data_IF_104193257162
#
_entry.id   IF_104193257162
#
_cell.length_a   1.000
_cell.length_b   1.000
_cell.length_c   1.000
_cell.angle_alpha   90.00
_cell.angle_beta   90.00
_cell.angle_gamma   90.00
#
_symmetry.space_group_name_H-M   'P 1'
#
loop_
_entity.id
_entity.type
_entity.pdbx_description
1 polymer ?
#
# COMPACT_ATOMS: atom_id res chain seq x y z
N UNK A 1 -10.84 -7.04 0.70
CA UNK A 1 -9.69 -6.82 -0.64
C UNK A 1 -9.10 -8.58 -0.58
N UNK A 2 -9.37 -9.47 -1.19
CA UNK A 2 -9.06 -10.32 -1.49
C UNK A 2 -9.02 -11.58 -2.56
N UNK A 3 -7.87 -12.17 -3.35
CA UNK A 3 -8.33 -12.91 -4.62
C UNK A 3 -8.53 -12.53 -5.67
N UNK A 4 -8.30 -10.97 -6.15
CA UNK A 4 -7.85 -10.58 -7.18
C UNK A 4 -7.02 -10.23 -7.99
N UNK A 5 -6.88 -10.59 -9.15
CA UNK A 5 -5.69 -10.51 -10.15
C UNK A 5 -6.30 -9.26 -10.99
N UNK A 6 -5.33 -8.04 -10.87
CA UNK A 6 -5.77 -6.58 -11.12
C UNK A 6 -4.66 -6.60 -12.74
N UNK A 7 -4.63 -6.39 -13.65
CA UNK A 7 -3.74 -5.92 -14.39
C UNK A 7 -3.83 -4.49 -15.13
N UNK A 8 -3.20 -3.90 -16.00
CA UNK A 8 -3.22 -2.69 -17.14
C UNK A 8 -4.25 -1.93 -16.86
N UNK A 9 -4.12 -1.48 -15.21
CA UNK A 9 -5.00 -0.34 -14.95
C UNK A 9 -4.17 0.87 -14.30
N UNK A 10 -4.87 1.92 -14.95
CA UNK A 10 -4.18 2.98 -15.35
C UNK A 10 -3.94 4.19 -13.88
N UNK A 11 -4.76 3.59 -12.81
CA UNK A 11 -4.68 4.53 -11.73
C UNK A 11 -4.28 3.88 -10.62
N UNK A 12 -4.74 3.93 -9.41
CA UNK A 12 -3.95 3.29 -8.26
C UNK A 12 -5.52 1.67 -8.03
N UNK A 13 -4.04 0.71 -8.01
CA UNK A 13 -5.06 -0.36 -8.58
C UNK A 13 -6.10 -1.04 -7.30
N UNK A 14 -5.81 -0.88 -5.86
CA UNK A 14 -6.35 -0.80 -4.88
C UNK A 14 -6.52 0.40 -4.08
N UNK A 15 -7.47 1.18 -4.00
CA UNK A 15 -7.22 2.30 -3.01
C UNK A 15 -8.70 1.98 -2.10
N UNK A 16 -8.40 2.41 -1.14
CA UNK A 16 -9.20 2.57 0.18
C UNK A 16 -9.36 3.93 0.86
N UNK A 17 -10.63 4.56 1.17
CA UNK A 17 -10.33 6.04 2.28
C UNK A 17 -10.49 5.96 3.10
N UNK A 18 -9.95 6.04 4.61
CA UNK A 18 -10.56 6.42 6.03
C UNK A 18 -11.35 4.80 6.37
N UNK A 19 -10.82 3.89 5.93
CA UNK A 19 -11.32 3.02 6.03
C UNK A 19 -10.38 2.11 7.55
N UNK A 20 -11.54 1.85 8.42
CA UNK A 20 -10.77 0.68 9.52
C UNK A 20 -11.16 -0.34 9.77
N UNK A 21 -10.16 -1.02 10.19
CA UNK A 21 -10.11 -2.91 10.41
C UNK A 21 -10.18 -3.43 8.92
N UNK A 22 -9.55 -2.86 7.80
CA UNK A 22 -9.50 -3.44 6.69
C UNK A 22 -8.35 -4.50 6.28
N UNK A 23 -8.75 -5.66 5.12
CA UNK A 23 -7.68 -6.38 5.03
C UNK A 23 -7.25 -5.92 3.00
N UNK A 24 -6.27 -6.44 2.97
CA UNK A 24 -5.59 -6.57 1.37
C UNK A 24 -4.91 -7.31 1.14
N UNK A 25 -5.18 -8.89 0.81
CA UNK A 25 -4.76 -10.13 0.89
C UNK A 25 -4.95 -10.66 -0.31
N UNK A 26 -3.66 -11.72 -0.90
CA UNK A 26 -3.53 -12.40 -1.43
C UNK A 26 -4.07 -12.04 -2.95
N UNK A 27 -3.68 -10.71 -3.26
CA UNK A 27 -4.05 -10.11 -4.39
C UNK A 27 -2.76 -10.12 -5.58
N UNK A 28 -2.87 -10.13 -6.71
CA UNK A 28 -2.01 -9.59 -8.27
C UNK A 28 -2.02 -8.57 -8.44
N UNK A 29 -1.07 -7.68 -8.31
CA UNK A 29 -1.23 -6.40 -8.99
C UNK A 29 0.11 -6.11 -10.05
N UNK A 30 -0.36 -6.08 -11.53
CA UNK A 30 0.19 -6.27 -12.42
C UNK A 30 0.15 -4.91 -13.71
N UNK A 31 1.18 -4.49 -13.88
CA UNK A 31 1.28 -3.19 -14.57
C UNK A 31 -0.24 -2.17 -14.66
N UNK A 32 0.16 -1.76 -13.21
CA UNK A 32 -1.09 -0.24 -12.68
C UNK A 32 0.17 1.06 -12.85
N UNK A 33 -0.88 1.72 -12.87
CA UNK A 33 -0.54 3.31 -12.39
C UNK A 33 0.53 3.96 -11.20
N UNK A 34 -0.04 4.74 -11.17
CA UNK A 34 0.96 5.97 -9.77
C UNK A 34 1.10 4.68 -8.86
N UNK A 35 0.19 4.00 -7.64
CA UNK A 35 0.43 2.71 -7.05
C UNK A 35 -0.01 1.82 -6.80
N UNK A 36 0.33 0.72 -6.60
CA UNK A 36 -0.55 -0.75 -6.66
C UNK A 36 -1.56 -0.82 -5.78
N UNK A 37 -1.06 -0.34 -4.50
CA UNK A 37 -2.08 -0.35 -3.27
C UNK A 37 -2.04 0.68 -2.09
N UNK A 38 -2.83 1.71 -2.17
CA UNK A 38 -3.11 2.61 -1.77
C UNK A 38 -3.79 2.87 -0.49
N UNK A 39 -4.09 2.52 0.75
CA UNK A 39 -4.96 3.27 1.59
C UNK A 39 -4.53 4.45 1.86
N UNK A 40 -5.35 5.12 2.39
CA UNK A 40 -5.43 6.56 2.99
C UNK A 40 -6.00 6.80 4.34
N UNK A 41 -5.87 7.30 5.29
CA UNK A 41 -6.38 7.92 6.25
C UNK A 41 -7.33 6.55 7.08
N UNK A 42 -6.55 5.26 6.98
CA UNK A 42 -7.04 4.28 7.49
C UNK A 42 -6.29 3.57 8.88
N UNK A 43 -7.06 2.90 9.39
CA UNK A 43 -6.36 2.49 10.70
C UNK A 43 -6.85 1.01 11.12
N UNK A 44 -5.80 0.51 11.27
CA UNK A 44 -5.90 -0.90 12.09
C UNK A 44 -5.94 -2.23 11.08
N UNK A 45 -5.21 -1.64 9.58
CA UNK A 45 -5.08 -2.56 8.52
C UNK A 45 -4.05 -3.41 8.30
N UNK A 46 -4.47 -4.50 7.21
CA UNK A 46 -3.57 -5.44 7.12
C UNK A 46 -3.33 -5.52 5.69
N UNK A 47 -1.73 -5.63 5.09
CA UNK A 47 -2.07 -5.51 3.88
C UNK A 47 -0.62 -7.06 3.54
N UNK A 48 -1.38 -8.02 2.83
CA UNK A 48 -0.24 -8.80 2.95
C UNK A 48 -0.49 -10.19 2.25
N UNK A 49 0.65 -10.89 1.77
CA UNK A 49 0.51 -12.22 0.63
C UNK A 49 -0.02 -11.63 -0.89
N UNK A 50 0.41 -10.47 -0.83
CA UNK A 50 0.37 -9.85 -2.18
C UNK A 50 1.31 -9.70 -3.05
N UNK A 51 1.15 -10.44 -4.42
CA UNK A 51 2.71 -9.76 -5.37
C UNK A 51 2.33 -8.78 -6.43
N UNK A 52 3.22 -7.97 -6.17
CA UNK A 52 2.78 -6.77 -6.93
C UNK A 52 3.93 -6.81 -8.02
N UNK A 53 3.81 -5.83 -9.14
CA UNK A 53 4.73 -6.28 -10.55
C UNK A 53 4.60 -5.08 -11.18
N UNK A 54 5.82 -4.21 -12.02
CA UNK A 54 5.25 -3.03 -12.94
C UNK A 54 4.86 -2.16 -12.49
N UNK A 55 4.61 -1.51 -11.43
CA UNK A 55 3.90 -0.55 -10.55
C UNK A 55 4.92 1.05 -11.02
N UNK A 56 4.23 2.14 -11.53
CA UNK A 56 5.12 3.10 -11.93
C UNK A 56 5.70 3.95 -10.80
N UNK A 57 5.54 4.16 -9.66
CA UNK A 57 5.99 5.00 -8.70
C UNK A 57 6.12 3.96 -7.61
N UNK A 58 4.80 3.49 -7.04
CA UNK A 58 5.15 2.83 -5.16
C UNK A 58 4.49 1.87 -5.45
N UNK A 59 4.66 0.06 -5.21
CA UNK A 59 4.02 -0.64 -5.15
C UNK A 59 3.26 -1.08 -4.26
N UNK A 60 3.20 -0.16 -2.77
CA UNK A 60 2.12 0.15 -1.70
C UNK A 60 2.74 1.07 -1.22
N UNK A 61 1.64 2.00 -0.72
CA UNK A 61 1.72 3.34 -0.58
C UNK A 61 1.07 3.65 0.73
N UNK A 62 1.65 3.28 1.87
CA UNK A 62 0.31 3.84 2.86
C UNK A 62 -0.25 5.65 3.30
N UNK A 63 -0.75 5.89 2.96
CA UNK A 63 -0.74 7.41 2.94
C UNK A 63 -1.99 8.06 4.60
N UNK A 64 -0.96 8.38 5.52
CA UNK A 64 -1.96 9.33 6.73
C UNK A 64 -2.29 8.06 7.49
N UNK A 65 -2.09 6.84 7.53
CA UNK A 65 -2.64 5.77 8.27
C UNK A 65 -2.06 5.62 9.42
N UNK A 66 -2.71 5.07 10.54
CA UNK A 66 -2.24 4.73 11.66
C UNK A 66 -2.73 3.00 12.29
N UNK A 67 -1.53 2.47 12.42
CA UNK A 67 -1.75 1.13 12.82
C UNK A 67 -1.83 -0.05 11.90
N UNK A 68 -0.96 -0.01 10.88
CA UNK A 68 -1.56 -0.53 9.51
C UNK A 68 -0.28 -1.56 9.56
N UNK A 69 -0.08 -3.12 9.61
CA UNK A 69 0.53 -3.92 9.27
C UNK A 69 0.63 -4.63 7.87
N UNK A 70 2.00 -4.08 7.41
CA UNK A 70 2.14 -4.26 6.39
C UNK A 70 3.65 -5.61 5.87
N UNK A 71 3.03 -7.23 5.72
CA UNK A 71 3.85 -7.85 6.05
C UNK A 71 3.58 -9.06 4.33
N UNK A 72 4.75 -9.86 4.31
CA UNK A 72 4.71 -11.09 3.35
C UNK A 72 4.60 -10.41 2.28
N UNK A 73 4.54 -9.37 1.20
CA UNK A 73 3.87 -9.29 0.18
C UNK A 73 5.51 -9.21 -0.72
N UNK A 74 4.97 -10.11 -1.96
CA UNK A 74 6.15 -9.71 -2.75
C UNK A 74 5.96 -8.62 -4.07
N UNK A 75 7.45 -8.15 -4.00
CA UNK A 75 7.36 -6.80 -4.97
C UNK A 75 8.58 -7.18 -6.14
N UNK A 76 7.81 -7.67 -7.29
CA UNK A 76 8.79 -8.26 -8.54
C UNK A 76 9.36 -6.65 -9.30
N UNK A 77 10.70 -6.46 -9.45
CA UNK A 77 10.87 -5.62 -10.13
C UNK A 77 10.81 -5.74 -11.85
N UNK A 78 9.57 -4.76 -12.47
CA UNK A 78 9.98 -5.07 -14.21
C UNK A 78 10.39 -4.05 -14.45
N UNK A 79 11.26 -3.63 -15.46
CA UNK A 79 11.88 -2.62 -15.91
C UNK A 79 10.97 -1.98 -17.02
N UNK A 80 10.76 -0.55 -16.37
CA UNK A 80 10.49 0.41 -17.08
C UNK A 80 10.76 1.62 -16.69
N UNK A 81 11.52 1.92 -15.16
CA UNK A 81 12.19 2.70 -14.83
C UNK A 81 13.40 1.73 -14.27
N UNK A 82 14.80 1.85 -14.26
CA UNK A 82 15.46 1.17 -13.89
C UNK A 82 16.05 2.40 -12.68
N UNK A 83 15.93 2.11 -11.55
CA UNK A 83 16.46 2.26 -10.32
C UNK A 83 16.33 1.33 -9.46
N UNK A 84 17.34 1.32 -9.71
CA UNK A 84 18.30 0.07 -8.04
C UNK A 84 17.69 0.22 -6.99
N UNK A 85 16.74 -0.11 -6.19
CA UNK A 85 16.78 -0.01 -4.73
C UNK A 85 15.99 -1.11 -4.66
N UNK A 86 15.81 -2.62 -4.41
CA UNK A 86 14.85 -2.98 -3.48
C UNK A 86 14.34 -2.42 -2.54
N UNK A 87 13.76 -2.23 -2.10
CA UNK A 87 12.79 -2.23 -1.10
C UNK A 87 11.04 -1.70 -1.47
N UNK A 88 9.82 -2.73 -1.00
CA UNK A 88 8.88 -1.70 -0.71
C UNK A 88 8.91 -0.41 0.11
N UNK A 89 9.01 0.40 -0.65
CA UNK A 89 9.10 1.96 -0.24
C UNK A 89 7.77 2.14 0.17
N UNK A 90 7.21 2.05 1.75
CA UNK A 90 6.21 1.71 2.46
C UNK A 90 6.48 3.63 2.66
N UNK A 91 6.23 4.53 2.38
CA UNK A 91 6.47 5.83 2.88
C UNK A 91 5.39 6.09 3.70
N UNK A 92 5.21 5.84 4.98
CA UNK A 92 5.01 6.41 6.28
C UNK A 92 5.20 8.39 6.30
N UNK A 93 4.42 9.19 5.33
CA UNK A 93 4.32 10.14 6.12
C UNK A 93 3.19 10.58 7.24
N UNK A 94 3.88 10.60 8.24
CA UNK A 94 3.04 10.94 9.01
C UNK A 94 2.37 10.17 10.55
N UNK A 95 3.37 9.51 11.45
CA UNK A 95 2.65 8.88 12.63
C UNK A 95 3.54 9.88 13.79
N UNK A 96 2.85 10.95 14.50
CA UNK A 96 2.59 11.72 15.59
C UNK A 96 2.21 11.04 16.34
N UNK A 97 1.84 10.39 17.01
CA UNK A 97 1.16 10.09 18.28
C UNK A 97 0.28 11.15 18.77
N UNK A 98 -1.35 11.62 18.12
CA UNK A 98 -1.86 12.33 18.98
C UNK A 98 -1.62 12.77 20.33
N UNK A 99 -0.65 13.17 20.84
CA UNK A 99 -0.82 13.36 22.56
C UNK A 99 -2.13 14.27 22.77
N UNK A 100 -3.18 13.64 23.46
CA UNK A 100 -4.48 14.16 23.70
C UNK A 100 -4.22 14.97 25.10
N UNK A 101 -4.37 16.09 24.56
CA UNK A 101 -4.49 17.11 25.58
C UNK A 101 -4.66 16.50 26.99
N UNK A 102 -4.43 16.51 27.88
CA UNK A 102 -4.84 16.10 29.37
C UNK A 102 -4.95 17.97 29.98
N UNK A 103 -6.32 18.04 29.60
CA UNK A 103 -7.01 19.52 30.26
C UNK A 103 -6.82 18.86 31.79
N UNK A 104 -5.80 19.75 32.42
CA UNK A 104 -6.26 20.31 33.96
C UNK A 104 -6.81 20.84 34.43
#
# INVERSE_FOLDING_TARGET
MEWFKITHYKGNAIMGQAGNNFSIRNNWVIDSGVYGIFPEFGENGLIENNILSGIEDAAIYVGMSDYIDVRNNQVLTTSRASKSRTAAMCWLKGTSPKTTPVAS
#
